data_IF_562502710590
#
_entry.id   IF_562502710590
#
_cell.length_a   1.000
_cell.length_b   1.000
_cell.length_c   1.000
_cell.angle_alpha   90.00
_cell.angle_beta   90.00
_cell.angle_gamma   90.00
#
_symmetry.space_group_name_H-M   'P 1'
#
loop_
_entity.id
_entity.type
_entity.pdbx_description
1 polymer ?
#
# COMPACT_ATOMS: atom_id res chain seq x y z
N UNK A 1 -45.36 13.31 -50.71
CA UNK A 1 -45.53 13.44 -49.61
C UNK A 1 -44.89 11.84 -48.58
N UNK A 2 -43.39 11.98 -48.31
CA UNK A 2 -43.00 11.07 -47.52
C UNK A 2 -41.59 11.93 -47.00
N UNK A 3 -41.90 12.38 -46.01
CA UNK A 3 -41.22 12.49 -44.83
C UNK A 3 -41.33 12.00 -43.63
N UNK A 4 -40.24 11.14 -43.15
CA UNK A 4 -39.57 10.68 -41.54
C UNK A 4 -38.69 10.05 -41.30
N UNK A 5 -37.37 10.43 -40.82
CA UNK A 5 -36.79 9.45 -40.27
C UNK A 5 -35.25 10.11 -39.99
N UNK A 6 -34.93 11.10 -39.54
CA UNK A 6 -33.65 11.17 -39.30
C UNK A 6 -33.64 12.05 -37.74
N UNK A 7 -33.62 11.63 -36.89
CA UNK A 7 -33.24 12.18 -35.31
C UNK A 7 -32.93 11.54 -34.68
N UNK A 8 -32.56 10.17 -34.51
CA UNK A 8 -31.92 9.38 -33.07
C UNK A 8 -30.44 9.22 -33.70
N UNK A 9 -30.08 9.73 -34.19
CA UNK A 9 -27.81 9.54 -34.04
C UNK A 9 -27.12 10.70 -33.66
N UNK A 10 -27.88 11.76 -33.22
CA UNK A 10 -27.04 12.70 -32.34
C UNK A 10 -26.84 12.59 -31.07
N UNK A 11 -27.88 11.73 -29.97
CA UNK A 11 -27.87 11.49 -28.86
C UNK A 11 -26.98 10.59 -28.27
N UNK A 12 -26.44 9.29 -28.73
CA UNK A 12 -25.83 8.30 -28.86
C UNK A 12 -24.03 9.02 -29.29
N UNK A 13 -24.08 9.61 -30.12
CA UNK A 13 -22.47 9.98 -30.35
C UNK A 13 -22.02 11.12 -29.63
N UNK A 14 -23.00 12.27 -29.06
CA UNK A 14 -22.28 13.46 -28.14
C UNK A 14 -22.70 12.57 -26.64
N UNK A 15 -22.82 11.11 -26.32
CA UNK A 15 -23.18 10.54 -24.85
C UNK A 15 -21.74 9.90 -25.19
N UNK A 16 -21.42 9.28 -26.27
CA UNK A 16 -19.95 8.48 -26.01
C UNK A 16 -18.92 9.70 -26.35
N UNK A 17 -18.34 10.64 -26.63
CA UNK A 17 -18.10 11.57 -27.30
C UNK A 17 -17.70 12.42 -26.04
N UNK A 18 -18.60 12.18 -24.70
CA UNK A 18 -18.58 12.79 -23.33
C UNK A 18 -17.86 11.97 -22.41
N UNK A 19 -17.92 10.21 -22.89
CA UNK A 19 -17.90 9.48 -21.61
C UNK A 19 -15.85 9.18 -22.16
N UNK A 20 -16.01 9.82 -23.28
CA UNK A 20 -14.58 9.48 -23.95
C UNK A 20 -13.67 11.02 -23.24
N UNK A 21 -13.90 11.81 -23.34
CA UNK A 21 -13.65 13.42 -22.89
C UNK A 21 -13.42 13.06 -20.87
N UNK A 22 -14.50 12.62 -20.98
CA UNK A 22 -14.55 11.68 -19.10
C UNK A 22 -13.42 11.11 -18.64
N UNK A 23 -13.16 10.15 -19.72
CA UNK A 23 -11.88 9.02 -19.35
C UNK A 23 -10.85 9.34 -19.49
N UNK A 24 -10.81 10.61 -20.71
CA UNK A 24 -9.03 10.85 -21.17
C UNK A 24 -9.10 12.37 -19.78
N UNK A 25 -10.01 12.99 -19.64
CA UNK A 25 -9.56 14.23 -18.09
C UNK A 25 -9.16 13.03 -16.73
N UNK A 26 -9.66 12.16 -16.66
CA UNK A 26 -9.64 11.23 -15.57
C UNK A 26 -8.32 10.58 -15.64
N UNK A 27 -7.76 10.25 -16.67
CA UNK A 27 -6.47 9.70 -17.38
C UNK A 27 -5.52 10.79 -17.22
N UNK A 28 -5.84 12.05 -17.82
CA UNK A 28 -5.11 13.11 -17.46
C UNK A 28 -4.97 13.58 -16.32
N UNK A 29 -6.06 13.65 -15.10
CA UNK A 29 -5.59 13.70 -13.79
C UNK A 29 -5.24 12.83 -13.36
N UNK A 30 -5.43 11.74 -13.03
CA UNK A 30 -4.22 10.47 -12.69
C UNK A 30 -2.69 10.76 -12.98
N UNK A 31 -2.50 10.82 -14.21
CA UNK A 31 -1.80 11.27 -14.71
C UNK A 31 -0.59 12.51 -14.33
N UNK A 32 -1.51 13.29 -13.88
CA UNK A 32 -0.76 14.69 -13.74
C UNK A 32 -0.72 14.52 -12.08
N UNK A 33 -1.40 13.86 -11.32
CA UNK A 33 -1.14 13.43 -9.75
C UNK A 33 0.06 12.57 -9.62
N UNK A 34 0.17 11.62 -10.60
CA UNK A 34 1.42 10.75 -10.36
C UNK A 34 2.62 11.44 -10.70
N UNK A 35 2.72 12.58 -11.51
CA UNK A 35 3.56 13.54 -11.77
C UNK A 35 3.93 14.28 -10.58
N UNK A 36 3.03 15.13 -9.91
CA UNK A 36 3.27 15.72 -8.67
C UNK A 36 3.37 14.67 -7.36
N UNK A 37 3.40 13.65 -7.26
CA UNK A 37 3.81 12.62 -7.04
C UNK A 37 4.94 12.30 -6.68
N UNK A 38 5.66 12.49 -7.93
CA UNK A 38 6.84 12.08 -8.20
C UNK A 38 6.93 10.69 -9.08
N UNK A 39 6.00 10.17 -9.19
CA UNK A 39 5.77 9.13 -9.10
C UNK A 39 5.91 8.59 -10.92
N UNK A 40 7.20 8.06 -11.61
CA UNK A 40 7.26 7.84 -12.96
C UNK A 40 6.59 6.47 -13.33
N UNK A 41 5.42 6.11 -13.63
CA UNK A 41 4.84 5.42 -14.29
C UNK A 41 5.68 3.93 -14.99
N UNK A 42 7.41 4.41 -15.34
CA UNK A 42 8.29 3.39 -15.76
C UNK A 42 8.76 3.25 -14.40
N UNK A 43 9.02 3.81 -13.35
CA UNK A 43 9.99 3.54 -11.94
C UNK A 43 9.10 3.15 -10.68
N UNK A 44 7.37 3.44 -10.74
CA UNK A 44 6.87 3.15 -9.37
C UNK A 44 6.02 2.03 -10.17
N UNK A 45 5.92 1.15 -9.31
CA UNK A 45 4.89 -0.36 -9.04
C UNK A 45 4.09 0.56 -8.94
N UNK A 46 2.91 1.16 -9.53
CA UNK A 46 1.21 1.07 -9.25
C UNK A 46 0.96 0.16 -7.87
N UNK A 47 0.55 0.87 -6.65
CA UNK A 47 0.07 0.11 -5.23
C UNK A 47 -0.89 -1.31 -5.75
N UNK A 48 -1.42 -0.84 -6.96
CA UNK A 48 -2.23 -2.15 -7.44
C UNK A 48 -1.83 -3.48 -7.72
N UNK A 49 -0.43 -2.98 -8.81
CA UNK A 49 0.62 -4.18 -9.02
C UNK A 49 1.35 -4.78 -7.50
N UNK A 50 1.76 -3.64 -6.98
CA UNK A 50 2.10 -4.24 -5.40
C UNK A 50 1.42 -5.38 -4.59
N UNK A 51 0.08 -4.74 -4.47
CA UNK A 51 -1.06 -5.73 -4.05
C UNK A 51 -1.42 -6.66 -4.96
N UNK A 52 -1.74 -7.05 -6.14
CA UNK A 52 -1.41 -8.37 -7.35
C UNK A 52 -0.44 -9.23 -7.14
N UNK A 53 0.90 -8.13 -6.33
CA UNK A 53 1.79 -9.39 -6.89
C UNK A 53 1.93 -10.30 -5.11
N UNK A 54 1.13 -9.63 -4.45
CA UNK A 54 0.90 -10.12 -2.98
C UNK A 54 -0.11 -11.73 -3.55
N UNK A 55 -0.89 -11.67 -4.25
CA UNK A 55 -0.93 -13.31 -4.70
C UNK A 55 -0.35 -14.63 -5.02
N UNK A 56 0.93 -13.96 -5.14
CA UNK A 56 2.35 -14.70 -5.51
C UNK A 56 2.27 -15.57 -4.48
N UNK A 57 2.14 -15.07 -3.23
CA UNK A 57 2.51 -15.24 -2.05
C UNK A 57 1.58 -16.10 -1.30
N UNK A 58 0.97 -17.00 -1.92
CA UNK A 58 0.16 -18.36 -1.62
C UNK A 58 0.98 -19.80 -1.38
N UNK A 59 0.88 -20.40 -0.27
CA UNK A 59 -0.38 -20.10 0.60
C UNK A 59 -0.39 -18.36 1.43
N UNK A 60 -0.87 -17.93 1.91
CA UNK A 60 -0.86 -16.79 2.80
C UNK A 60 -0.76 -17.10 4.09
N UNK A 61 0.13 -16.09 4.48
CA UNK A 61 0.90 -16.80 6.25
C UNK A 61 -0.61 -16.00 7.16
N UNK A 62 -1.17 -16.66 7.19
CA UNK A 62 -2.49 -15.95 8.34
C UNK A 62 -2.12 -16.56 9.20
N UNK A 63 -2.02 -17.11 9.90
CA UNK A 63 -1.01 -17.19 11.60
C UNK A 63 -0.34 -16.17 11.85
N UNK A 64 0.31 -15.78 10.25
CA UNK A 64 1.18 -14.74 11.30
C UNK A 64 0.80 -13.12 11.13
N UNK A 65 -0.11 -13.15 9.84
CA UNK A 65 -0.80 -12.19 9.93
C UNK A 65 -1.65 -11.64 11.10
N UNK A 66 -2.27 -13.14 11.50
CA UNK A 66 -3.04 -12.90 13.66
C UNK A 66 -2.11 -12.41 14.20
N UNK A 67 -1.25 -12.61 14.91
CA UNK A 67 -0.10 -12.26 15.80
C UNK A 67 0.18 -10.87 15.73
N UNK A 68 0.17 -9.69 14.43
CA UNK A 68 0.23 -8.63 14.42
C UNK A 68 -0.71 -7.36 14.85
N UNK A 69 -0.45 -6.85 16.04
CA UNK A 69 -0.94 -5.80 17.27
C UNK A 69 -1.68 -5.03 15.74
N UNK A 70 -2.80 -5.18 15.21
CA UNK A 70 -3.25 -4.37 14.14
C UNK A 70 -4.39 -3.35 14.74
N UNK A 71 -4.55 -3.56 16.21
CA UNK A 71 -5.00 -2.08 16.96
C UNK A 71 -4.34 -1.15 17.50
N UNK A 72 -2.99 -1.55 16.59
CA UNK A 72 -1.43 -0.58 17.38
C UNK A 72 -2.45 1.33 17.68
N UNK A 73 -2.35 1.94 18.36
CA UNK A 73 -2.03 3.50 18.27
C UNK A 73 -0.76 4.07 18.11
N UNK A 74 -0.44 5.44 17.30
CA UNK A 74 0.78 5.68 17.33
C UNK A 74 0.78 7.68 17.48
N UNK A 75 1.21 8.18 18.71
CA UNK A 75 1.29 9.56 18.40
C UNK A 75 1.88 9.95 17.24
N UNK A 76 3.17 9.60 16.92
CA UNK A 76 3.31 10.17 15.60
C UNK A 76 2.87 9.76 14.16
N UNK A 77 2.75 10.62 13.45
CA UNK A 77 1.82 10.76 12.29
C UNK A 77 2.33 9.84 11.09
N UNK A 78 3.60 9.74 10.99
CA UNK A 78 4.18 8.79 10.15
C UNK A 78 3.91 7.75 10.56
N UNK A 79 4.21 6.98 11.86
CA UNK A 79 3.90 5.76 12.09
C UNK A 79 2.60 5.07 11.93
N UNK A 80 1.52 6.15 12.08
CA UNK A 80 0.11 6.01 11.80
C UNK A 80 -0.11 5.89 10.30
N UNK A 81 0.97 6.82 9.56
CA UNK A 81 0.36 6.34 8.24
C UNK A 81 1.05 4.91 7.42
N UNK A 82 1.86 4.89 7.53
CA UNK A 82 3.04 3.56 8.15
C UNK A 82 2.12 2.24 8.24
N UNK A 83 1.20 2.39 9.56
CA UNK A 83 0.69 1.19 9.49
C UNK A 83 -0.92 1.10 9.27
N UNK A 84 -1.15 2.38 8.68
CA UNK A 84 -3.00 2.29 7.77
C UNK A 84 -2.18 1.43 6.14
N UNK A 85 -1.01 1.80 5.69
CA UNK A 85 -0.58 1.02 4.44
C UNK A 85 -0.53 -0.56 4.82
N UNK A 86 0.08 -0.59 5.94
CA UNK A 86 0.37 -2.04 6.63
C UNK A 86 -0.94 -2.55 6.84
N UNK A 87 -1.89 -2.26 7.07
CA UNK A 87 -3.49 -2.96 7.38
C UNK A 87 -4.15 -3.13 5.96
N UNK A 88 -3.68 -2.03 5.05
CA UNK A 88 -4.28 -2.25 3.13
C UNK A 88 -4.06 -3.75 2.74
N UNK A 89 -2.51 -3.64 3.10
CA UNK A 89 -1.62 -4.67 3.29
C UNK A 89 -2.15 -6.48 3.68
N UNK A 90 -2.50 -6.60 4.53
CA UNK A 90 -3.15 -7.43 5.25
C UNK A 90 -4.41 -7.48 5.24
N UNK A 91 -5.21 -6.53 4.63
CA UNK A 91 -6.74 -6.93 4.30
C UNK A 91 -6.65 -7.50 3.09
N UNK A 92 -6.07 -7.00 1.86
CA UNK A 92 -5.53 -7.94 0.78
C UNK A 92 -5.37 -9.48 0.77
N UNK A 93 -4.20 -9.53 1.71
CA UNK A 93 -4.35 -11.23 1.92
C UNK A 93 -5.38 -11.35 3.20
N UNK A 94 -6.00 -10.85 3.32
CA UNK A 94 -7.25 -11.73 3.85
C UNK A 94 -8.48 -12.24 2.75
N UNK A 95 -8.22 -11.13 1.88
CA UNK A 95 -9.49 -11.49 0.62
C UNK A 95 -8.70 -12.31 -0.04
N UNK A 96 -7.17 -12.88 -0.29
CA UNK A 96 -6.84 -13.70 -0.82
C UNK A 96 -6.60 -14.97 0.14
N UNK A 97 -7.15 -14.91 0.87
CA UNK A 97 -7.75 -16.11 2.07
C UNK A 97 -8.76 -16.53 2.23
N UNK A 98 -9.92 -15.44 1.82
CA UNK A 98 -11.13 -15.56 1.90
C UNK A 98 -11.69 -15.65 3.25
N UNK A 99 -10.93 -15.01 4.37
CA UNK A 99 -11.25 -14.84 5.48
C UNK A 99 -12.33 -13.69 6.09
N UNK A 100 -13.31 -13.56 5.75
CA UNK A 100 -14.73 -12.35 6.14
C UNK A 100 -14.61 -11.42 7.15
N UNK A 101 -14.59 -12.42 7.98
CA UNK A 101 -14.44 -11.81 9.80
C UNK A 101 -13.12 -11.05 9.96
N UNK A 102 -12.04 -11.66 9.29
CA UNK A 102 -10.97 -10.37 9.45
C UNK A 102 -10.92 -9.22 8.39
N UNK A 103 -11.58 -9.07 7.59
CA UNK A 103 -11.46 -8.41 6.99
C UNK A 103 -12.50 -6.99 7.52
N UNK A 104 -13.63 -7.71 7.66
CA UNK A 104 -14.75 -6.91 8.69
C UNK A 104 -13.78 -5.95 9.69
N UNK A 105 -13.16 -6.95 10.51
CA UNK A 105 -11.97 -6.32 11.57
C UNK A 105 -10.89 -5.35 11.20
N UNK A 106 -10.18 -5.14 10.29
CA UNK A 106 -9.65 -4.39 9.50
C UNK A 106 -9.78 -3.39 8.64
N UNK A 107 -10.96 -3.43 8.49
CA UNK A 107 -12.21 -2.21 7.92
C UNK A 107 -12.09 -1.92 8.74
N UNK A 108 -12.59 -2.23 9.85
CA UNK A 108 -12.93 -1.30 11.32
C UNK A 108 -11.31 -0.53 12.07
N UNK A 109 -10.53 -1.13 11.79
CA UNK A 109 -9.27 -0.43 11.83
C UNK A 109 -8.94 0.72 11.54
N UNK A 110 -8.95 0.16 9.61
CA UNK A 110 -8.18 1.02 8.63
C UNK A 110 -9.50 2.49 8.76
N UNK A 111 -10.80 2.50 9.20
CA UNK A 111 -11.40 3.66 9.55
C UNK A 111 -11.14 4.70 10.95
N UNK A 112 -10.76 3.69 11.81
CA UNK A 112 -9.82 4.48 13.16
C UNK A 112 -9.10 4.72 12.14
N UNK A 113 -7.69 4.95 11.64
CA UNK A 113 -6.39 4.91 11.60
C UNK A 113 -6.75 6.75 10.32
N UNK A 114 -7.37 6.51 9.52
CA UNK A 114 -7.88 7.14 8.80
C UNK A 114 -8.61 8.28 9.43
N UNK A 115 -9.12 8.08 10.01
CA UNK A 115 -9.68 9.13 11.13
C UNK A 115 -8.18 10.15 12.16
N UNK A 116 -7.39 9.25 12.14
CA UNK A 116 -6.39 9.57 13.07
C UNK A 116 -5.17 10.34 12.09
N UNK A 117 -5.02 10.38 10.56
CA UNK A 117 -4.99 10.81 9.91
C UNK A 117 -5.43 11.92 9.74
N UNK A 118 -7.06 12.34 8.92
CA UNK A 118 -7.38 13.78 8.96
C UNK A 118 -8.23 13.49 7.97
N UNK A 119 -8.30 12.15 7.04
CA UNK A 119 -8.93 11.80 6.45
C UNK A 119 -9.76 10.65 6.63
N UNK A 120 -10.36 10.39 7.49
CA UNK A 120 -11.46 9.44 7.85
C UNK A 120 -12.88 9.91 7.23
N UNK A 121 -13.30 11.07 6.97
CA UNK A 121 -14.92 11.19 5.92
C UNK A 121 -15.08 10.43 4.88
N UNK A 122 -13.98 10.26 3.83
CA UNK A 122 -14.30 9.76 2.59
C UNK A 122 -14.07 7.77 2.95
N UNK A 123 -13.24 7.58 3.41
CA UNK A 123 -13.27 5.92 4.36
C UNK A 123 -14.80 5.55 4.50
N UNK A 124 -15.21 6.30 5.45
CA UNK A 124 -16.45 6.07 5.68
C UNK A 124 -17.81 5.90 5.14
N UNK A 125 -17.49 6.04 3.73
CA UNK A 125 -18.67 5.89 2.54
C UNK A 125 -17.79 4.50 1.87
N UNK A 126 -16.93 4.20 1.54
CA UNK A 126 -16.33 2.90 1.71
C UNK A 126 -16.16 1.71 2.19
N UNK A 127 -16.44 2.13 3.73
CA UNK A 127 -16.36 0.76 4.35
C UNK A 127 -17.80 0.15 4.29
N UNK A 128 -18.41 0.66 3.87
CA UNK A 128 -20.17 0.08 4.12
C UNK A 128 -20.12 -0.83 2.18
N UNK A 129 -19.56 -0.65 1.74
CA UNK A 129 -18.95 -1.22 0.19
C UNK A 129 -18.29 -2.46 0.85
N UNK A 130 -17.10 -2.10 1.48
CA UNK A 130 -16.14 -3.27 2.11
C UNK A 130 -17.12 -4.67 2.87
N UNK A 131 -17.79 -4.22 3.71
CA UNK A 131 -18.78 -4.91 4.50
C UNK A 131 -19.92 -5.76 3.63
N UNK A 132 -20.78 -5.00 2.68
CA UNK A 132 -21.46 -5.75 1.98
C UNK A 132 -20.84 -6.40 0.66
N UNK A 133 -19.58 -6.13 0.49
CA UNK A 133 -18.74 -6.88 -0.54
C UNK A 133 -18.35 -8.45 0.30
N UNK A 134 -17.67 -8.11 1.54
CA UNK A 134 -17.23 -9.06 2.12
C UNK A 134 -18.74 -10.26 2.75
N UNK A 135 -19.77 -9.86 2.93
CA UNK A 135 -21.24 -10.78 3.68
C UNK A 135 -21.69 -11.62 1.96
N UNK A 136 -21.60 -10.22 0.83
CA UNK A 136 -21.81 -11.59 -0.42
C UNK A 136 -20.68 -12.46 -0.50
N UNK A 137 -19.55 -12.59 -0.36
CA UNK A 137 -18.28 -12.81 -0.45
C UNK A 137 -18.10 -13.04 -1.57
N UNK A 138 -17.99 -11.64 -2.26
CA UNK A 138 -17.08 -11.18 -3.67
C UNK A 138 -15.86 -10.70 -3.45
N UNK A 139 -15.17 -11.29 -3.23
CA UNK A 139 -13.67 -11.79 -2.82
C UNK A 139 -12.86 -10.43 -4.02
N UNK A 140 -13.16 -10.72 -5.58
CA UNK A 140 -12.65 -10.23 -6.36
C UNK A 140 -13.20 -8.41 -6.33
N UNK A 141 -14.31 -8.42 -6.64
CA UNK A 141 -14.78 -6.66 -6.03
C UNK A 141 -14.04 -6.00 -4.55
N UNK A 142 -13.64 -6.90 -3.41
CA UNK A 142 -13.08 -6.71 -2.29
C UNK A 142 -11.91 -6.02 -2.37
N UNK A 143 -10.70 -6.79 -3.29
CA UNK A 143 -9.66 -6.51 -3.89
C UNK A 143 -9.89 -4.94 -4.52
N UNK A 144 -10.61 -5.22 -5.29
CA UNK A 144 -10.53 -3.53 -6.08
C UNK A 144 -11.07 -2.67 -5.31
N UNK A 145 -12.02 -2.70 -4.46
CA UNK A 145 -12.53 -1.90 -3.48
C UNK A 145 -10.81 -1.77 -2.41
N UNK A 146 -10.31 -2.19 -1.99
CA UNK A 146 -9.26 -1.99 -1.22
C UNK A 146 -8.18 -0.99 -2.02
N UNK A 147 -8.07 -1.23 -2.83
CA UNK A 147 -7.34 -0.63 -3.85
C UNK A 147 -7.91 0.87 -4.30
N UNK A 148 -8.84 0.78 -4.20
CA UNK A 148 -9.42 2.13 -4.60
C UNK A 148 -9.74 2.99 -2.86
N UNK A 149 -9.73 2.35 -1.88
CA UNK A 149 -9.60 2.65 -0.66
C UNK A 149 -8.10 3.56 -0.51
N UNK A 150 -7.25 2.68 -1.08
CA UNK A 150 -6.11 3.05 -0.56
C UNK A 150 -5.45 4.63 -1.59
N UNK A 151 -5.64 4.51 -2.57
CA UNK A 151 -5.94 5.65 -3.59
C UNK A 151 -6.97 6.75 -3.32
N UNK A 152 -8.18 6.49 -2.57
CA UNK A 152 -8.64 7.88 -1.96
C UNK A 152 -8.09 8.60 -1.00
N UNK A 153 -6.88 7.38 0.25
CA UNK A 153 -6.70 8.26 1.12
C UNK A 153 -5.50 9.13 0.56
N UNK A 154 -4.64 8.74 -0.34
CA UNK A 154 -3.57 9.28 -0.80
C UNK A 154 -4.36 10.58 -1.59
N UNK A 155 -5.05 10.26 -2.27
CA UNK A 155 -5.30 11.42 -3.11
C UNK A 155 -6.03 12.65 -1.90
N UNK A 156 -6.98 11.99 -0.82
CA UNK A 156 -7.61 13.12 0.27
C UNK A 156 -5.85 14.09 1.03
N UNK A 157 -4.70 12.89 1.20
CA UNK A 157 -3.74 13.83 1.70
C UNK A 157 -3.10 14.47 0.61
N UNK A 158 -2.99 14.06 -0.63
CA UNK A 158 -2.76 15.28 -1.49
C UNK A 158 -3.40 16.96 -1.63
N UNK A 159 -4.59 16.40 -1.54
CA UNK A 159 -5.48 17.82 -1.62
C UNK A 159 -5.09 18.45 -0.01
N UNK A 160 -4.43 17.82 0.79
CA UNK A 160 -4.44 18.51 2.18
C UNK A 160 -2.59 18.90 2.35
N UNK A 161 -2.38 18.34 0.84
CA UNK A 161 -0.82 19.25 0.60
C UNK A 161 0.00 18.34 1.75
N UNK A 162 -0.35 16.97 2.06
CA UNK A 162 0.81 16.20 2.93
C UNK A 162 0.89 14.78 2.37
N UNK A 163 1.29 14.95 1.42
CA UNK A 163 2.29 14.17 0.28
C UNK A 163 3.34 13.26 0.82
N UNK A 164 4.23 13.54 1.55
CA UNK A 164 4.54 13.21 2.99
C UNK A 164 3.88 11.86 3.75
N UNK A 165 2.99 12.25 3.90
CA UNK A 165 2.28 10.78 4.54
C UNK A 165 1.54 10.14 3.70
N UNK A 166 0.93 10.26 2.41
CA UNK A 166 1.47 9.23 1.39
C UNK A 166 1.93 8.53 0.70
N UNK A 167 3.16 9.31 0.94
CA UNK A 167 4.55 8.19 0.69
C UNK A 167 4.05 7.08 1.87
N UNK A 168 4.36 7.94 3.42
CA UNK A 168 4.21 6.52 3.96
C UNK A 168 3.45 5.53 4.18
N UNK A 169 1.92 6.13 3.52
CA UNK A 169 1.25 4.87 3.29
C UNK A 169 1.54 4.00 2.54
N UNK A 170 2.42 4.54 1.48
CA UNK A 170 2.65 3.30 0.08
C UNK A 170 4.01 2.56 0.59
N UNK A 171 4.69 3.20 1.70
CA UNK A 171 5.79 2.64 2.39
C UNK A 171 5.50 1.36 3.15
N UNK A 172 3.95 1.86 3.89
CA UNK A 172 3.68 0.75 5.47
C UNK A 172 3.22 -0.79 4.52
N UNK A 173 2.57 -0.42 3.21
CA UNK A 173 2.26 -1.33 2.58
C UNK A 173 3.12 -2.29 2.01
N UNK A 174 4.18 -1.08 1.12
CA UNK A 174 5.01 -2.16 0.60
C UNK A 174 6.10 -2.98 1.84
N UNK A 175 6.44 -2.54 3.10
CA UNK A 175 7.11 -3.07 3.91
C UNK A 175 6.51 -4.13 4.43
N UNK A 176 4.83 -4.50 4.64
CA UNK A 176 4.36 -5.57 4.93
C UNK A 176 3.94 -6.12 4.02
N UNK A 177 3.50 -6.48 2.55
CA UNK A 177 3.95 -7.14 1.16
C UNK A 177 5.10 -7.64 1.51
N UNK A 178 6.26 -6.94 1.66
CA UNK A 178 7.55 -7.50 1.92
C UNK A 178 7.95 -8.69 2.68
N UNK A 179 7.68 -8.71 4.36
CA UNK A 179 7.40 -9.45 5.19
C UNK A 179 6.64 -10.51 5.30
N UNK A 180 5.57 -10.18 4.65
CA UNK A 180 4.49 -11.33 4.38
C UNK A 180 4.85 -11.99 3.34
N UNK A 181 5.54 -11.62 2.18
CA UNK A 181 6.18 -12.33 1.29
C UNK A 181 7.47 -13.09 1.34
N UNK A 182 8.27 -12.35 2.27
CA UNK A 182 9.55 -12.98 2.85
C UNK A 182 9.19 -14.18 3.63
N UNK A 183 7.96 -14.09 4.69
CA UNK A 183 7.68 -15.32 5.33
C UNK A 183 6.93 -16.46 4.79
N UNK A 184 5.78 -15.96 3.63
CA UNK A 184 5.85 -17.37 2.51
C UNK A 184 6.95 -17.92 1.93
N UNK A 185 7.60 -17.01 1.33
CA UNK A 185 8.89 -17.50 0.59
C UNK A 185 9.72 -19.12 1.54
N UNK A 186 9.77 -18.18 2.66
CA UNK A 186 10.41 -19.53 3.57
C UNK A 186 9.40 -20.56 3.82
N UNK A 187 8.76 -20.29 4.19
CA UNK A 187 7.75 -21.72 4.41
C UNK A 187 7.84 -22.37 3.22
N UNK A 188 7.72 -21.57 1.92
CA UNK A 188 7.27 -22.51 0.76
C UNK A 188 8.19 -21.68 -0.06
N UNK A 189 9.40 -22.09 -0.68
CA UNK A 189 9.95 -21.72 -1.48
C UNK A 189 9.67 -21.83 -3.35
N UNK A 190 9.72 -20.94 -4.22
CA UNK A 190 9.54 -20.91 -4.93
C UNK A 190 10.67 -19.88 -5.91
N UNK A 191 10.99 -19.90 -6.98
CA UNK A 191 11.77 -18.65 -7.67
C UNK A 191 10.98 -17.46 -8.15
N UNK A 192 9.35 -18.01 -8.38
CA UNK A 192 8.50 -16.77 -8.63
C UNK A 192 8.20 -15.60 -7.77
N UNK A 193 8.00 -16.49 -6.64
CA UNK A 193 7.74 -15.60 -5.23
C UNK A 193 9.49 -14.75 -4.58
N UNK A 194 10.95 -15.73 -4.69
CA UNK A 194 12.12 -15.02 -4.33
C UNK A 194 11.94 -13.90 -5.28
N UNK A 195 12.11 -14.25 -6.57
CA UNK A 195 12.16 -12.86 -7.70
C UNK A 195 11.61 -11.42 -7.24
N UNK A 196 10.36 -11.69 -6.35
CA UNK A 196 9.29 -10.48 -6.19
C UNK A 196 10.09 -9.89 -5.13
N UNK A 197 11.08 -10.67 -4.11
CA UNK A 197 11.64 -10.11 -2.72
C UNK A 197 13.40 -9.43 -3.66
N UNK A 198 13.58 -9.60 -4.56
CA UNK A 198 14.58 -9.12 -5.15
C UNK A 198 14.81 -7.93 -5.88
N UNK A 199 13.40 -7.14 -5.60
CA UNK A 199 13.50 -5.75 -6.50
C UNK A 199 13.83 -4.79 -6.37
N UNK A 200 15.21 -4.22 -6.54
CA UNK A 200 16.01 -3.32 -6.06
C UNK A 200 15.33 -2.01 -6.11
N UNK A 201 14.68 -2.19 -7.30
CA UNK A 201 14.25 -0.36 -8.16
C UNK A 201 12.71 -0.05 -6.97
N UNK A 202 12.58 -1.16 -6.10
CA UNK A 202 10.81 -0.45 -5.24
C UNK A 202 11.85 -0.04 -4.25
N UNK A 203 12.65 -0.79 -3.74
CA UNK A 203 13.85 -0.04 -2.18
C UNK A 203 14.43 1.27 -2.92
N UNK A 204 14.94 1.21 -4.47
CA UNK A 204 15.22 2.78 -4.48
C UNK A 204 14.08 3.74 -4.29
N UNK A 205 13.01 3.49 -5.07
CA UNK A 205 11.85 4.34 -5.15
C UNK A 205 11.80 4.92 -3.57
N UNK A 206 11.14 3.66 -2.55
CA UNK A 206 11.58 4.51 -1.19
C UNK A 206 12.43 4.95 -0.62
N UNK A 207 13.69 4.90 -0.83
CA UNK A 207 14.76 5.29 -0.36
C UNK A 207 15.02 6.84 -1.27
N UNK A 208 14.52 7.24 -2.43
CA UNK A 208 14.45 8.41 -3.03
C UNK A 208 13.34 9.42 -1.72
N UNK A 209 12.09 8.61 -2.66
CA UNK A 209 10.72 9.38 -1.52
C UNK A 209 11.25 9.78 0.08
N UNK A 210 11.92 8.85 1.24
CA UNK A 210 12.66 9.63 2.00
C UNK A 210 13.69 10.31 2.50
N UNK A 211 14.01 10.37 1.16
CA UNK A 211 15.37 11.38 0.84
C UNK A 211 14.84 12.72 0.61
N UNK A 212 13.65 13.13 0.16
CA UNK A 212 12.74 14.01 0.05
C UNK A 212 11.95 14.64 1.05
N UNK A 213 12.21 14.03 1.86
CA UNK A 213 11.29 14.35 3.30
C UNK A 213 11.85 15.92 3.83
N UNK A 214 10.66 16.81 4.71
CA UNK A 214 11.32 17.76 4.92
C UNK A 214 12.45 17.17 6.12
N UNK A 215 13.27 18.31 6.16
CA UNK A 215 14.40 17.84 7.05
C UNK A 215 14.39 17.85 8.74
N UNK A 216 13.25 18.49 9.27
CA UNK A 216 12.41 18.28 10.44
C UNK A 216 12.06 16.78 10.76
N UNK A 217 11.78 16.07 9.90
CA UNK A 217 10.84 14.54 9.72
C UNK A 217 12.13 13.99 9.63
N UNK A 218 12.86 13.99 8.45
CA UNK A 218 14.00 13.19 7.83
C UNK A 218 15.13 12.95 9.08
N UNK A 219 15.02 13.83 10.11
CA UNK A 219 16.24 14.68 11.46
C UNK A 219 15.97 13.15 12.30
N UNK A 220 14.71 13.01 12.52
CA UNK A 220 14.14 12.45 13.36
C UNK A 220 14.84 10.69 13.72
N UNK A 221 14.80 10.46 15.15
CA UNK A 221 15.49 9.10 15.72
C UNK A 221 14.70 8.35 14.53
N UNK A 222 13.24 8.09 14.32
CA UNK A 222 12.63 7.10 13.91
C UNK A 222 12.66 6.86 12.88
N UNK A 223 12.88 8.05 11.88
CA UNK A 223 13.08 8.04 10.37
C UNK A 223 14.73 7.62 9.58
N UNK A 224 15.46 8.61 10.72
CA UNK A 224 16.97 7.76 10.60
C UNK A 224 17.21 6.45 10.85
N UNK A 225 16.59 5.81 11.90
CA UNK A 225 16.51 4.42 12.18
C UNK A 225 15.81 3.53 10.67
N UNK A 226 14.84 4.01 10.37
CA UNK A 226 14.33 3.34 9.44
C UNK A 226 14.43 3.53 7.86
N UNK A 227 15.34 4.32 7.53
CA UNK A 227 16.07 4.79 6.29
C UNK A 227 17.42 3.34 6.12
N UNK A 228 17.88 3.43 8.03
CA UNK A 228 18.86 2.47 7.33
C UNK A 228 18.62 1.09 7.69
N UNK A 229 17.05 1.06 8.01
CA UNK A 229 17.38 -0.66 7.42
C UNK A 229 16.53 -0.62 6.27
N UNK A 230 15.59 0.34 5.61
CA UNK A 230 15.87 -0.06 4.18
C UNK A 230 16.71 0.05 3.12
N UNK A 231 17.93 0.82 3.32
CA UNK A 231 19.57 0.24 3.24
C UNK A 231 19.82 -0.96 3.28
N UNK A 232 19.63 -1.53 4.47
CA UNK A 232 20.43 -3.03 4.99
C UNK A 232 19.32 -3.73 3.77
N UNK A 233 18.04 -3.62 4.13
CA UNK A 233 17.41 -4.55 2.64
C UNK A 233 17.28 -4.70 1.16
N UNK A 234 18.00 -3.26 1.26
CA UNK A 234 18.35 -3.20 -0.49
C UNK A 234 19.96 -3.92 -0.64
N UNK A 235 20.60 -3.30 0.30
CA UNK A 235 21.91 -4.06 0.21
C UNK A 235 22.01 -5.38 0.14
N UNK A 236 21.29 -6.32 0.56
CA UNK A 236 21.02 -7.85 0.50
C UNK A 236 20.42 -8.10 -0.38
N UNK A 237 19.21 -7.52 -1.58
CA UNK A 237 19.05 -7.43 -2.25
C UNK A 237 19.97 -7.32 -4.09
N UNK A 238 20.70 -6.13 -3.48
CA UNK A 238 21.88 -6.55 -4.57
C UNK A 238 22.82 -6.96 -4.45
N UNK A 239 22.78 -8.19 -3.74
CA UNK A 239 24.13 -9.21 -3.34
C UNK A 239 23.67 -10.22 -3.96
N UNK A 240 22.18 -10.16 -4.44
CA UNK A 240 21.65 -11.11 -5.75
C UNK A 240 21.97 -10.80 -7.31
N UNK A 241 22.64 -9.86 -7.08
CA UNK A 241 23.55 -9.78 -8.89
C UNK A 241 22.68 -9.90 -9.76
N UNK A 242 21.06 -9.34 -9.35
CA UNK A 242 19.87 -9.62 -10.52
C UNK A 242 19.32 -11.33 -10.91
N UNK A 243 20.22 -12.21 -9.99
CA UNK A 243 19.61 -13.38 -10.03
C UNK A 243 18.35 -13.62 -8.86
N UNK A 244 17.53 -14.57 -9.47
CA UNK A 244 16.53 -15.16 -7.99
C UNK A 244 17.52 -15.34 -6.93
N UNK A 245 17.02 -14.57 -5.77
CA UNK A 245 17.50 -14.76 -4.54
C UNK A 245 17.32 -16.50 -4.24
N UNK A 246 18.16 -17.10 -3.58
CA UNK A 246 18.65 -17.93 -2.90
C UNK A 246 17.58 -18.53 -1.76
N UNK A 247 17.35 -19.51 -1.50
CA UNK A 247 16.19 -19.76 0.22
C UNK A 247 17.19 -19.27 1.21
N UNK A 248 18.58 -19.41 1.29
CA UNK A 248 19.57 -18.22 2.41
C UNK A 248 19.27 -16.86 2.30
N UNK A 249 19.08 -16.34 1.24
CA UNK A 249 19.16 -14.73 0.84
C UNK A 249 17.60 -14.77 1.26
N UNK A 250 16.03 -15.13 1.12
CA UNK A 250 15.04 -14.88 1.30
C UNK A 250 14.85 -15.19 3.09
N UNK A 251 15.89 -15.87 3.53
CA UNK A 251 15.74 -16.04 4.60
C UNK A 251 16.65 -14.81 5.58
N UNK A 252 17.54 -14.16 5.12
CA UNK A 252 18.03 -13.16 5.03
C UNK A 252 17.55 -11.86 4.59
N UNK A 253 16.12 -11.85 3.75
CA UNK A 253 15.34 -10.45 3.72
C UNK A 253 14.27 -11.19 4.97
N UNK A 254 13.53 -12.02 5.08
CA UNK A 254 12.84 -12.07 6.18
C UNK A 254 12.98 -11.42 7.47
N UNK A 255 14.86 -12.01 7.97
CA UNK A 255 15.26 -11.36 8.91
C UNK A 255 15.14 -9.96 8.86
N UNK A 256 15.48 -9.22 8.00
CA UNK A 256 15.95 -7.57 7.96
C UNK A 256 14.50 -7.29 7.40
N UNK A 257 13.36 -7.83 7.56
CA UNK A 257 11.97 -7.28 7.63
C UNK A 257 10.90 -7.20 8.66
N UNK A 258 11.66 -8.43 9.52
CA UNK A 258 11.09 -8.13 10.70
C UNK A 258 11.68 -7.32 11.65
N UNK A 259 13.33 -7.03 11.08
CA UNK A 259 13.60 -5.72 11.66
C UNK A 259 13.38 -4.61 11.68
N UNK A 260 12.76 -4.47 10.67
CA UNK A 260 12.40 -2.95 9.57
C UNK A 260 10.81 -2.61 10.42
N UNK A 261 9.80 -3.97 10.54
CA UNK A 261 8.74 -3.67 10.97
C UNK A 261 8.51 -3.59 12.25
N UNK A 262 9.55 -4.36 13.12
CA UNK A 262 9.73 -3.98 14.61
C UNK A 262 10.41 -2.26 15.10
N UNK A 263 10.60 -1.92 14.19
CA UNK A 263 11.18 -0.05 13.93
C UNK A 263 9.76 0.72 13.57
N UNK A 264 9.26 0.02 12.65
CA UNK A 264 8.20 0.64 12.50
C UNK A 264 6.84 0.32 13.02
N UNK A 265 6.76 -0.61 14.42
CA UNK A 265 6.04 -0.52 15.54
C UNK A 265 6.51 -0.48 16.79
N UNK A 266 7.76 0.57 16.85
CA UNK A 266 8.40 0.73 18.39
C UNK A 266 7.50 1.56 18.73
N UNK A 267 7.90 2.36 20.07
CA UNK A 267 7.37 3.51 20.75
C UNK A 267 8.35 4.20 20.51
N UNK A 268 7.33 5.29 19.64
CA UNK A 268 7.95 6.55 19.39
C UNK A 268 7.44 7.76 19.71
N UNK A 269 7.26 8.86 20.12
CA UNK A 269 6.57 10.07 20.40
C UNK A 269 6.09 10.76 19.75
N UNK A 270 5.65 11.76 19.48
CA UNK A 270 4.96 12.53 18.51
C UNK A 270 5.89 13.34 17.50
N UNK A 271 6.93 13.72 18.29
CA UNK A 271 8.79 14.64 17.65
C UNK A 271 9.25 13.30 16.73
N UNK A 272 9.18 11.83 17.11
CA UNK A 272 9.99 11.21 16.40
C UNK A 272 11.43 10.21 17.43
N UNK A 273 11.00 10.21 18.26
CA UNK A 273 12.17 9.89 19.39
C UNK A 273 11.75 9.06 19.97
N UNK A 274 12.58 7.58 19.84
CA UNK A 274 12.11 6.22 20.85
C UNK A 274 12.05 6.58 22.19
N UNK A 275 10.87 5.69 22.81
CA UNK A 275 10.95 6.16 24.07
C UNK A 275 11.95 5.33 24.76
N UNK A 276 12.66 5.83 26.00
CA UNK A 276 13.89 5.29 26.67
C UNK A 276 13.02 3.74 26.97
N UNK A 277 14.08 2.54 26.55
CA UNK A 277 14.08 1.33 27.26
C UNK A 277 13.51 1.13 28.56
N UNK A 278 12.32 0.33 29.36
CA UNK A 278 12.15 0.48 30.46
C UNK A 278 12.94 -0.67 31.14
#
# INVERSE_FOLDING_TARGET
MIAFGLVAGSGLWEARAQATIEEELQASSEEHMREELGVNPITTPAIADLLRDLETFRPVPVAFIEKSDRGASFPNRMQTAMHFGSLVADGFLFTVAERPQDIQNIGKELIRQARALGVGERLTKRSKSLFELSDASNWAGMREELVRTQSDVEESMMELHDEEMAHMVSLGGWLRGFQLGAHSTVERYTEEKAKLLGRVEVMDYFLDRLGTLNPRLKETDFVRAFIESIKKIRAAALETQGATPTPEQVEKFKKLADEAESIAMSKVDADGKFAPAL
#
